data_IF_088885572201
#
_entry.id   IF_088885572201
#
_cell.length_a   1.000
_cell.length_b   1.000
_cell.length_c   1.000
_cell.angle_alpha   90.00
_cell.angle_beta   90.00
_cell.angle_gamma   90.00
#
_symmetry.space_group_name_H-M   'P 1'
#
loop_
_entity.id
_entity.type
_entity.pdbx_description
1 polymer ?
#
# COMPACT_ATOMS: atom_id res chain seq x y z
N UNK A 1 11.22 -23.23 -0.07
CA UNK A 1 10.80 -22.70 1.46
C UNK A 1 9.71 -21.46 0.19
N UNK A 2 8.29 -21.68 0.72
CA UNK A 2 7.76 -20.47 -0.16
C UNK A 2 7.57 -18.91 0.86
N UNK A 3 7.99 -18.22 -0.49
CA UNK A 3 7.85 -16.66 -0.16
C UNK A 3 6.20 -16.20 0.73
N UNK A 4 6.49 -15.36 1.94
CA UNK A 4 5.63 -14.91 3.02
C UNK A 4 5.59 -13.19 2.77
N UNK A 5 4.22 -13.02 2.31
CA UNK A 5 4.08 -11.38 2.07
C UNK A 5 3.57 -10.99 3.65
N UNK A 6 3.63 -9.71 4.07
CA UNK A 6 2.58 -9.06 4.98
C UNK A 6 1.89 -7.62 4.14
N UNK A 7 1.13 -7.57 3.97
CA UNK A 7 0.27 -6.41 3.29
C UNK A 7 -0.21 -5.85 4.94
N UNK A 8 0.34 -4.36 4.55
CA UNK A 8 0.25 -3.41 5.66
C UNK A 8 -1.07 -2.24 5.20
N UNK A 9 -2.17 -2.18 5.85
CA UNK A 9 -2.69 -1.12 5.17
C UNK A 9 -3.03 -0.05 5.89
N UNK A 10 -3.24 1.33 5.70
CA UNK A 10 -3.78 2.24 6.24
C UNK A 10 -5.23 2.52 6.58
N UNK A 11 -6.29 2.56 7.29
CA UNK A 11 -7.51 2.28 6.74
C UNK A 11 -8.25 3.33 7.56
N UNK A 12 -7.43 4.72 7.29
CA UNK A 12 -8.31 5.84 7.90
C UNK A 12 -9.27 6.12 6.71
N UNK A 13 -9.38 5.89 5.52
CA UNK A 13 -9.90 6.44 4.14
C UNK A 13 -10.82 4.59 3.92
N UNK A 14 -11.86 4.26 4.78
CA UNK A 14 -12.13 2.43 4.90
C UNK A 14 -12.04 2.00 3.23
N UNK A 15 -13.64 2.66 2.60
CA UNK A 15 -13.67 2.57 1.37
C UNK A 15 -12.46 2.82 0.67
N UNK A 16 -11.75 3.48 0.46
CA UNK A 16 -10.53 3.84 -0.56
C UNK A 16 -9.65 2.31 0.50
N UNK A 17 -9.21 2.52 1.16
CA UNK A 17 -8.06 1.41 1.44
C UNK A 17 -8.83 -0.66 1.27
N UNK A 18 -10.31 -0.33 1.55
CA UNK A 18 -10.75 -1.81 1.17
C UNK A 18 -10.54 -2.52 -0.52
N UNK A 19 -10.77 -1.17 -0.78
CA UNK A 19 -10.39 -1.60 -2.80
C UNK A 19 -8.98 -1.82 -2.92
N UNK A 20 -7.94 -0.99 -2.28
CA UNK A 20 -6.81 -1.39 -2.28
C UNK A 20 -6.36 -2.62 -2.28
N UNK A 21 -6.83 -2.85 -0.25
CA UNK A 21 -6.66 -4.26 -0.28
C UNK A 21 -7.16 -5.52 -0.85
N UNK A 22 -8.25 -5.42 -1.43
CA UNK A 22 -8.73 -6.33 -1.59
C UNK A 22 -8.19 -6.64 -3.74
N UNK A 23 -7.93 -5.57 -4.29
CA UNK A 23 -7.15 -5.58 -5.44
C UNK A 23 -5.88 -6.30 -5.32
N UNK A 24 -4.94 -6.06 -4.27
CA UNK A 24 -4.01 -6.46 -3.75
C UNK A 24 -3.87 -8.15 -3.34
N UNK A 25 -4.80 -8.40 -2.53
CA UNK A 25 -5.26 -9.72 -2.39
C UNK A 25 -5.19 -10.43 -3.36
N UNK A 26 -5.87 -10.34 -4.01
CA UNK A 26 -6.06 -11.10 -5.39
C UNK A 26 -5.14 -11.22 -6.31
N UNK A 27 -4.08 -10.20 -6.31
CA UNK A 27 -2.63 -10.64 -7.06
C UNK A 27 -2.30 -11.57 -6.62
N UNK A 28 -1.91 -11.13 -5.35
CA UNK A 28 -0.91 -12.35 -4.17
C UNK A 28 -1.34 -13.44 -4.53
N UNK A 29 -2.94 -13.95 -4.33
CA UNK A 29 -3.68 -15.41 -3.89
C UNK A 29 -3.58 -15.72 -5.55
N UNK A 30 -3.89 -15.58 -6.47
CA UNK A 30 -3.34 -16.24 -7.62
C UNK A 30 -2.39 -16.31 -7.97
N UNK A 31 -1.12 -15.59 -7.64
CA UNK A 31 0.22 -16.70 -7.58
C UNK A 31 0.48 -17.78 -6.64
N UNK A 32 -0.54 -17.83 -5.37
CA UNK A 32 -0.04 -18.84 -4.64
C UNK A 32 0.56 -18.83 -3.22
N UNK A 33 1.01 -17.23 -3.21
CA UNK A 33 1.49 -16.87 -2.26
C UNK A 33 1.03 -16.89 -0.90
N UNK A 34 1.52 -17.31 0.12
CA UNK A 34 1.00 -16.83 1.48
C UNK A 34 0.97 -15.03 1.86
N UNK A 35 0.18 -14.51 2.44
CA UNK A 35 0.51 -13.88 3.09
C UNK A 35 -0.63 -13.24 4.73
N UNK A 36 -0.45 -12.22 4.99
CA UNK A 36 -0.79 -11.72 6.33
C UNK A 36 -1.23 -10.34 5.88
N UNK A 37 -2.06 -9.97 6.82
CA UNK A 37 -2.61 -8.57 6.68
C UNK A 37 -2.86 -7.79 8.39
N UNK A 38 -2.15 -6.38 8.24
CA UNK A 38 -2.20 -5.79 9.35
C UNK A 38 -2.43 -4.52 9.09
N UNK A 39 -3.67 -4.42 9.94
CA UNK A 39 -4.25 -2.68 9.78
C UNK A 39 -3.58 -1.69 10.75
N UNK A 40 -3.15 -0.48 10.09
CA UNK A 40 -3.02 0.06 11.11
C UNK A 40 -4.04 1.98 10.74
N UNK A 41 -4.17 2.92 11.37
CA UNK A 41 -5.20 3.70 11.58
C UNK A 41 -4.63 4.74 10.38
N UNK A 42 -3.44 5.19 10.22
CA UNK A 42 -2.49 6.31 9.74
C UNK A 42 -1.65 5.31 8.59
N UNK A 43 -1.13 5.96 7.42
CA UNK A 43 0.00 5.66 6.72
C UNK A 43 0.90 6.04 7.60
N UNK A 44 1.44 7.23 8.29
CA UNK A 44 2.43 7.10 9.13
C UNK A 44 2.87 6.33 9.79
N UNK A 45 2.25 5.28 10.54
CA UNK A 45 2.13 4.07 11.42
C UNK A 45 2.88 2.57 10.74
N UNK A 46 2.48 2.87 9.42
CA UNK A 46 2.71 1.77 8.31
C UNK A 46 4.75 1.35 8.11
N UNK A 47 5.38 1.89 8.27
CA UNK A 47 6.72 2.03 8.06
C UNK A 47 7.05 1.09 9.48
N UNK A 48 6.89 1.52 10.54
CA UNK A 48 7.20 0.75 12.02
C UNK A 48 6.70 -0.65 11.99
N UNK A 49 5.86 -1.07 11.44
CA UNK A 49 4.76 -1.92 11.78
C UNK A 49 5.85 -2.53 10.45
N UNK A 50 5.96 -2.47 9.61
CA UNK A 50 7.26 -2.79 8.37
C UNK A 50 8.74 -3.41 9.18
N UNK A 51 8.90 -2.13 9.94
CA UNK A 51 10.59 -2.69 10.47
C UNK A 51 10.04 -3.40 11.62
N UNK A 52 9.25 -3.48 12.19
CA UNK A 52 8.55 -4.96 13.19
C UNK A 52 8.69 -6.19 12.95
N UNK A 53 9.00 -6.37 11.66
CA UNK A 53 8.73 -7.64 10.42
C UNK A 53 9.12 -7.83 9.80
N UNK A 54 10.24 -6.72 9.46
CA UNK A 54 11.23 -7.23 8.10
C UNK A 54 12.03 -8.37 8.32
N UNK A 55 11.94 -9.14 9.16
CA UNK A 55 12.91 -10.52 9.46
C UNK A 55 11.77 -11.79 9.24
N UNK A 56 10.51 -11.15 9.23
CA UNK A 56 10.00 -12.28 9.35
C UNK A 56 9.04 -12.84 8.12
N UNK A 57 9.34 -11.39 6.72
CA UNK A 57 8.89 -12.06 5.62
C UNK A 57 9.30 -11.52 4.68
N UNK A 58 9.14 -12.06 3.38
CA UNK A 58 9.91 -11.90 2.20
C UNK A 58 9.93 -10.83 0.98
N UNK A 59 8.39 -10.18 1.34
CA UNK A 59 8.18 -9.09 0.62
C UNK A 59 7.13 -8.44 1.89
N UNK A 60 7.02 -7.05 1.19
CA UNK A 60 5.76 -6.35 2.06
C UNK A 60 5.06 -5.53 0.56
N UNK A 61 3.66 -5.48 1.11
CA UNK A 61 2.96 -4.03 0.56
C UNK A 61 2.07 -2.95 1.17
N UNK A 62 2.39 -2.30 1.12
CA UNK A 62 1.94 -0.85 1.75
C UNK A 62 0.84 -0.29 0.94
N UNK A 63 -0.37 -0.04 2.18
CA UNK A 63 -1.41 -0.07 1.20
C UNK A 63 -1.79 1.30 2.07
N UNK A 64 -2.60 2.40 1.30
CA UNK A 64 -3.00 3.63 2.02
C UNK A 64 -3.58 4.96 1.47
N UNK A 65 -3.97 5.95 1.70
CA UNK A 65 -4.47 7.15 1.55
C UNK A 65 -4.24 8.16 1.75
N UNK A 66 -3.52 9.46 1.37
CA UNK A 66 -3.49 10.36 1.79
C UNK A 66 -4.15 11.53 0.81
N UNK A 67 -4.84 12.27 1.32
CA UNK A 67 -5.76 13.05 0.28
C UNK A 67 -5.26 14.86 1.11
N UNK A 68 -4.69 15.66 -0.10
CA UNK A 68 -4.21 16.69 0.44
C UNK A 68 -5.36 17.55 1.53
N UNK A 69 -4.95 18.30 2.72
CA UNK A 69 -5.81 18.98 3.28
C UNK A 69 -5.31 20.67 3.06
N UNK A 70 -5.85 21.43 3.95
CA UNK A 70 -5.41 22.78 3.58
C UNK A 70 -4.27 23.17 4.71
N UNK A 71 -3.46 22.56 5.23
CA UNK A 71 -2.46 22.49 5.71
C UNK A 71 -1.08 21.77 5.09
N UNK A 72 -0.14 22.06 5.16
CA UNK A 72 1.19 21.63 4.47
C UNK A 72 1.33 19.91 5.41
N UNK A 73 0.38 19.56 6.07
CA UNK A 73 0.98 17.88 6.71
C UNK A 73 1.02 17.06 5.21
N UNK A 74 0.04 17.19 4.85
CA UNK A 74 -0.21 15.98 3.38
C UNK A 74 1.20 15.78 2.65
N UNK A 75 1.89 17.18 2.80
CA UNK A 75 3.53 16.74 1.97
C UNK A 75 4.64 15.93 2.80
N UNK A 76 4.31 16.52 4.49
CA UNK A 76 5.33 15.59 5.54
C UNK A 76 5.05 14.83 5.71
N UNK A 77 3.77 14.41 5.79
CA UNK A 77 3.37 12.69 6.05
C UNK A 77 3.63 11.78 4.83
N UNK A 78 3.39 12.31 3.54
CA UNK A 78 3.72 11.24 2.34
C UNK A 78 4.99 11.44 2.39
N UNK A 79 5.80 12.68 2.34
CA UNK A 79 7.12 12.69 2.09
C UNK A 79 7.92 11.41 2.98
N UNK A 80 7.96 11.89 4.31
CA UNK A 80 8.40 10.92 5.37
C UNK A 80 7.96 9.29 5.36
N UNK A 81 6.85 8.93 4.74
CA UNK A 81 6.97 8.10 5.24
C UNK A 81 6.89 7.27 4.12
N UNK A 82 7.31 7.60 2.72
CA UNK A 82 7.53 7.20 1.41
C UNK A 82 9.73 7.02 1.76
N UNK A 83 9.57 8.48 1.89
CA UNK A 83 11.58 7.78 2.33
C UNK A 83 11.01 6.60 3.44
N UNK A 84 11.01 6.53 4.71
CA UNK A 84 10.86 5.45 5.42
C UNK A 84 10.98 4.11 4.74
N UNK A 85 9.94 3.85 4.18
CA UNK A 85 9.92 2.61 3.57
C UNK A 85 10.69 2.20 2.15
N UNK A 86 11.09 3.50 1.74
CA UNK A 86 12.15 3.32 0.43
C UNK A 86 13.26 2.81 1.34
N UNK A 87 14.00 3.63 2.44
CA UNK A 87 14.95 2.86 2.99
C UNK A 87 15.20 1.69 3.64
N UNK A 88 13.78 1.25 4.09
CA UNK A 88 13.56 -0.25 4.46
C UNK A 88 13.69 -1.31 3.74
N UNK A 89 13.60 -1.05 2.52
CA UNK A 89 13.23 -2.09 0.94
C UNK A 89 15.19 -1.67 0.73
N UNK A 90 15.59 -0.54 0.58
CA UNK A 90 16.96 -0.72 0.32
C UNK A 90 17.62 -1.55 1.31
N UNK A 91 17.39 -0.70 2.41
CA UNK A 91 19.01 -1.21 3.72
C UNK A 91 18.53 -2.72 3.81
N UNK A 92 16.94 -3.08 3.76
CA UNK A 92 17.30 -4.94 3.83
C UNK A 92 17.23 -5.63 2.89
N UNK A 93 17.20 -4.98 1.48
CA UNK A 93 17.03 -5.85 0.71
C UNK A 93 15.85 -6.72 0.16
N UNK A 94 14.66 -5.92 0.51
CA UNK A 94 13.33 -6.92 0.48
C UNK A 94 12.13 -6.01 -0.21
N UNK A 95 11.60 -6.80 -1.07
CA UNK A 95 10.90 -5.80 -2.09
C UNK A 95 9.63 -5.10 -1.12
N UNK A 96 9.21 -3.78 -1.54
CA UNK A 96 8.31 -3.33 -0.28
C UNK A 96 7.46 -2.53 -1.81
N UNK A 97 6.41 -3.20 -2.41
CA UNK A 97 5.50 -2.44 -3.14
C UNK A 97 4.86 -1.04 -2.24
N UNK A 98 5.20 -0.14 -2.93
CA UNK A 98 3.98 1.42 -2.23
C UNK A 98 2.89 1.58 -3.32
N UNK A 99 1.72 0.94 -2.46
CA UNK A 99 0.35 1.55 -2.50
C UNK A 99 -0.17 2.35 -2.01
N UNK A 100 0.76 3.13 -0.98
CA UNK A 100 0.12 4.78 -0.47
C UNK A 100 0.27 5.22 -1.68
N UNK A 101 -1.16 5.79 -1.80
CA UNK A 101 -1.51 6.62 -3.07
C UNK A 101 -2.07 7.83 -2.35
N UNK A 102 -1.17 8.95 -2.99
CA UNK A 102 -0.89 10.69 -2.17
C UNK A 102 -2.01 11.43 -3.49
N UNK A 103 -2.73 12.01 -2.83
CA UNK A 103 -4.38 12.74 -3.87
C UNK A 103 -4.62 13.97 -3.44
N UNK A 104 -4.43 14.68 -4.70
CA UNK A 104 -4.94 16.01 -4.02
C UNK A 104 -6.62 16.13 -3.80
N UNK A 105 -7.48 15.00 -4.13
CA UNK A 105 -8.75 14.78 -3.87
C UNK A 105 -9.12 13.59 -3.57
N UNK A 106 -10.69 13.55 -3.39
CA UNK A 106 -11.23 12.34 -3.40
C UNK A 106 -11.68 11.50 -4.76
N UNK A 107 -11.56 12.05 -5.88
CA UNK A 107 -11.74 11.82 -7.02
C UNK A 107 -10.97 10.66 -7.77
N UNK A 108 -9.53 11.25 -6.85
CA UNK A 108 -8.26 11.06 -7.84
C UNK A 108 -8.38 9.28 -6.90
N UNK A 109 -8.54 9.77 -5.64
CA UNK A 109 -7.96 8.56 -4.86
C UNK A 109 -9.33 7.25 -5.45
N UNK A 110 -10.48 7.46 -5.59
CA UNK A 110 -11.24 6.47 -6.03
C UNK A 110 -10.97 6.02 -7.33
N UNK A 111 -10.41 6.96 -8.13
CA UNK A 111 -9.97 6.38 -9.56
C UNK A 111 -8.33 5.02 -9.64
N UNK A 112 -7.55 5.36 -8.47
CA UNK A 112 -6.92 4.80 -8.33
C UNK A 112 -6.55 3.48 -7.46
N UNK A 113 -7.96 3.85 -6.88
CA UNK A 113 -8.66 2.46 -5.69
C UNK A 113 -9.65 1.69 -6.69
N UNK A 114 -10.19 2.42 -7.83
CA UNK A 114 -10.70 1.34 -8.77
C UNK A 114 -10.55 -0.51 -8.70
N UNK A 115 -11.55 -1.00 -8.47
CA UNK A 115 -11.45 -2.54 -8.97
C UNK A 115 -12.05 -3.15 -9.86
N UNK A 116 -12.35 -2.30 -10.79
CA UNK A 116 -12.79 -2.43 -12.33
C UNK A 116 -13.87 -2.25 -12.71
N UNK A 117 -15.17 -1.63 -11.62
CA UNK A 117 -16.25 -1.32 -11.68
C UNK A 117 -16.62 -0.35 -12.84
N UNK A 118 -15.20 0.74 -13.25
CA UNK A 118 -15.16 1.83 -13.99
C UNK A 118 -14.86 1.28 -15.21
N UNK A 119 -15.56 1.03 -16.05
CA UNK A 119 -14.72 0.14 -17.36
C UNK A 119 -13.77 1.36 -18.12
N UNK A 120 -14.35 2.45 -18.18
CA UNK A 120 -13.90 3.64 -18.78
C UNK A 120 -12.14 4.07 -18.03
N UNK A 121 -11.90 3.86 -17.08
CA UNK A 121 -10.45 4.33 -15.97
C UNK A 121 -9.20 3.39 -17.17
N UNK A 122 -8.81 4.61 -17.78
CA UNK A 122 -7.21 4.47 -17.92
C UNK A 122 -6.14 4.27 -16.73
N UNK A 123 -6.83 4.65 -15.82
CA UNK A 123 -6.06 4.18 -14.37
C UNK A 123 -5.93 2.97 -13.74
N UNK A 124 -4.85 2.03 -13.24
CA UNK A 124 -5.05 0.49 -12.93
C UNK A 124 -4.66 1.18 -11.22
N UNK A 125 -5.58 0.32 -10.33
CA UNK A 125 -5.69 0.35 -9.06
C UNK A 125 -4.32 0.23 -8.11
N UNK A 126 -3.53 0.52 -7.69
CA UNK A 126 -2.64 1.04 -6.92
C UNK A 126 -2.12 -0.05 -6.13
N UNK A 127 -3.50 -0.74 -5.57
CA UNK A 127 -3.14 -1.90 -4.70
C UNK A 127 -2.48 -2.55 -5.67
N UNK A 128 -3.37 -3.06 -6.58
CA UNK A 128 -2.40 -4.17 -7.33
C UNK A 128 -1.42 -3.84 -8.08
N UNK A 129 -0.98 -3.02 -8.68
CA UNK A 129 0.75 -2.79 -8.88
C UNK A 129 1.59 -2.74 -7.80
N UNK A 130 1.35 -2.28 -6.82
CA UNK A 130 1.92 -2.70 -5.58
C UNK A 130 2.32 -4.04 -5.35
N UNK A 131 1.03 -4.90 -5.20
CA UNK A 131 1.31 -6.32 -5.00
C UNK A 131 2.05 -6.78 -6.31
N UNK A 132 2.18 -6.49 -7.17
CA UNK A 132 2.80 -7.04 -8.09
C UNK A 132 4.24 -6.70 -8.37
N UNK A 133 4.31 -5.60 -7.93
CA UNK A 133 5.81 -4.97 -7.94
C UNK A 133 6.78 -6.46 -6.51
N UNK A 134 6.03 -6.45 -6.32
CA UNK A 134 7.21 -7.31 -4.83
C UNK A 134 7.22 -8.97 -5.24
N UNK A 135 6.11 -9.07 -6.31
CA UNK A 135 5.71 -10.34 -7.01
C UNK A 135 7.09 -10.55 -8.00
#
# INVERSE_FOLDING_TARGET
MKPKILVVTANYYRDISTRLVSAAEIVITKVGIKFKKIEVTGVFEIPVVIAKNINKYDGFVALGCVIKGETPHFHYISKTTINAIMNLSVEHKKPIGNGIITCLNRVQAAERSDNGVRKNLSKKNKGEEAARAVL
#
